data_IF_105984043448
#
_entry.id   IF_105984043448
#
_cell.length_a   1.000
_cell.length_b   1.000
_cell.length_c   1.000
_cell.angle_alpha   90.00
_cell.angle_beta   90.00
_cell.angle_gamma   90.00
#
_symmetry.space_group_name_H-M   'P 1'
#
loop_
_entity.id
_entity.type
_entity.pdbx_description
1 polymer ?
#
# COMPACT_ATOMS: atom_id res chain seq x y z
N UNK A 1 -39.17 -28.67 10.49
CA UNK A 1 -37.64 -28.96 10.45
C UNK A 1 -37.31 -28.05 9.48
N UNK A 2 -37.15 -26.74 10.13
CA UNK A 2 -36.66 -25.14 8.97
C UNK A 2 -35.82 -24.95 9.94
N UNK A 3 -34.15 -25.45 9.75
CA UNK A 3 -33.14 -24.95 10.24
C UNK A 3 -31.74 -24.59 9.71
N UNK A 4 -31.57 -25.40 8.28
CA UNK A 4 -30.54 -25.54 7.76
C UNK A 4 -30.55 -24.63 7.05
N UNK A 5 -31.17 -23.68 6.23
CA UNK A 5 -30.99 -23.39 5.06
C UNK A 5 -30.52 -21.63 5.07
N UNK A 6 -30.75 -21.49 6.37
CA UNK A 6 -30.33 -19.59 6.90
C UNK A 6 -28.85 -20.10 6.40
N UNK A 7 -27.89 -20.72 7.14
CA UNK A 7 -26.64 -20.75 7.59
C UNK A 7 -25.46 -21.21 6.08
N UNK A 8 -26.30 -21.16 4.67
CA UNK A 8 -25.35 -21.16 3.50
C UNK A 8 -25.58 -20.14 2.60
N UNK A 9 -26.46 -19.02 3.11
CA UNK A 9 -26.17 -17.85 2.41
C UNK A 9 -25.56 -16.92 2.95
N UNK A 10 -25.60 -16.56 4.46
CA UNK A 10 -24.03 -16.51 5.12
C UNK A 10 -22.49 -16.20 4.67
N UNK A 11 -22.25 -17.38 4.17
CA UNK A 11 -21.12 -18.41 4.16
C UNK A 11 -20.49 -18.04 2.65
N UNK A 12 -21.59 -17.86 1.55
CA UNK A 12 -21.55 -17.43 -0.11
C UNK A 12 -21.39 -15.99 -0.11
N UNK A 13 -21.92 -15.60 0.63
CA UNK A 13 -21.47 -13.20 0.93
C UNK A 13 -20.06 -12.85 1.53
N UNK A 14 -19.67 -14.05 1.87
CA UNK A 14 -18.34 -14.05 2.73
C UNK A 14 -16.86 -14.09 1.85
N UNK A 15 -17.44 -15.36 0.78
CA UNK A 15 -16.59 -15.76 -0.20
C UNK A 15 -16.19 -14.54 -1.42
N UNK A 16 -17.63 -14.14 -2.30
CA UNK A 16 -17.38 -13.17 -2.99
C UNK A 16 -16.12 -12.16 -3.09
N UNK A 17 -16.59 -11.22 -1.97
CA UNK A 17 -16.03 -9.71 -1.55
C UNK A 17 -14.35 -10.36 -0.96
N UNK A 18 -14.32 -11.65 -0.46
CA UNK A 18 -12.81 -12.06 0.03
C UNK A 18 -11.92 -11.83 -1.32
N UNK A 19 -12.80 -13.16 -2.14
CA UNK A 19 -11.81 -13.18 -3.36
C UNK A 19 -11.55 -12.18 -4.14
N UNK A 20 -12.39 -10.85 -4.41
CA UNK A 20 -11.75 -9.79 -5.22
C UNK A 20 -11.03 -9.00 -4.23
N UNK A 21 -10.67 -8.78 -2.91
CA UNK A 21 -9.74 -8.33 -2.79
C UNK A 21 -8.79 -8.86 -2.66
N UNK A 22 -8.32 -9.92 -2.57
CA UNK A 22 -7.11 -11.02 -2.99
C UNK A 22 -6.90 -10.97 -3.84
N UNK A 23 -7.74 -10.87 -5.30
CA UNK A 23 -7.22 -10.47 -6.49
C UNK A 23 -6.79 -9.13 -6.45
N UNK A 24 -7.53 -7.67 -5.96
CA UNK A 24 -6.73 -6.71 -5.88
C UNK A 24 -5.23 -6.34 -5.91
N UNK A 25 -4.97 -7.38 -4.30
CA UNK A 25 -3.85 -7.53 -3.52
C UNK A 25 -3.27 -7.88 -4.73
N UNK A 26 -3.64 -9.12 -5.14
CA UNK A 26 -2.27 -9.45 -6.13
C UNK A 26 -1.59 -8.88 -7.32
N UNK A 27 -2.71 -8.51 -8.04
CA UNK A 27 -2.65 -7.89 -9.22
C UNK A 27 -1.90 -6.25 -8.70
N UNK A 28 -2.48 -5.80 -8.11
CA UNK A 28 -1.43 -4.56 -7.49
C UNK A 28 -0.12 -4.87 -6.87
N UNK A 29 0.09 -5.64 -6.48
CA UNK A 29 1.42 -6.46 -6.45
C UNK A 29 2.50 -6.75 -7.27
N UNK A 30 1.60 -7.52 -8.42
CA UNK A 30 2.48 -7.63 -9.25
C UNK A 30 2.94 -6.72 -10.15
N UNK A 31 1.93 -5.25 -10.50
CA UNK A 31 2.03 -3.67 -10.94
C UNK A 31 3.48 -3.60 -10.36
N UNK A 32 3.09 -3.18 -9.02
CA UNK A 32 4.44 -2.40 -8.19
C UNK A 32 5.43 -3.22 -8.50
N UNK A 33 5.58 -4.69 -8.20
CA UNK A 33 6.97 -5.03 -8.44
C UNK A 33 7.45 -4.82 -9.90
N UNK A 34 6.30 -5.05 -10.77
CA UNK A 34 7.05 -4.63 -12.31
C UNK A 34 7.68 -3.18 -12.31
N UNK A 35 7.05 -2.29 -11.93
CA UNK A 35 7.34 -0.99 -12.08
C UNK A 35 8.70 -0.61 -10.99
N UNK A 36 9.03 -1.31 -9.31
CA UNK A 36 10.36 -0.96 -9.26
C UNK A 36 11.37 -1.27 -9.57
N UNK A 37 11.38 -2.88 -10.42
CA UNK A 37 12.40 -3.05 -10.76
C UNK A 37 13.83 -3.18 -10.05
N UNK A 38 14.94 -3.09 -9.84
CA UNK A 38 15.71 -3.09 -9.25
C UNK A 38 15.76 -2.57 -7.97
N UNK A 39 14.81 -1.34 -7.78
CA UNK A 39 14.59 -0.19 -6.97
C UNK A 39 13.36 -0.48 -6.15
N UNK A 40 13.02 0.73 -5.21
CA UNK A 40 12.27 0.77 -4.42
C UNK A 40 10.83 1.79 -4.69
N UNK A 41 9.69 1.26 -4.84
CA UNK A 41 8.71 2.47 -4.81
C UNK A 41 7.94 2.29 -3.45
N UNK A 42 7.37 3.65 -3.08
CA UNK A 42 6.68 3.99 -2.10
C UNK A 42 5.51 4.10 -1.52
N UNK A 43 4.41 3.30 -1.32
CA UNK A 43 2.73 3.46 -1.93
C UNK A 43 2.45 3.56 -0.43
N UNK A 44 1.99 4.49 -0.13
CA UNK A 44 1.45 5.76 0.61
C UNK A 44 -0.10 5.40 0.67
N UNK A 45 -0.97 4.88 1.70
CA UNK A 45 -2.16 4.84 2.14
C UNK A 45 -2.67 5.63 3.32
N UNK A 46 -4.12 6.43 3.27
CA UNK A 46 -4.01 7.50 3.84
C UNK A 46 -5.21 7.86 3.77
N UNK A 47 -6.13 8.11 5.15
CA UNK A 47 -7.55 8.29 4.95
C UNK A 47 -7.27 10.24 4.99
N UNK A 48 -8.56 10.58 4.92
CA UNK A 48 -8.83 11.99 5.20
C UNK A 48 -8.02 12.59 6.06
N UNK A 49 -7.82 13.97 5.52
CA UNK A 49 -6.96 14.86 6.64
C UNK A 49 -5.31 14.41 6.83
N UNK A 50 -4.78 13.17 6.06
CA UNK A 50 -3.36 13.60 5.43
C UNK A 50 -2.11 14.67 6.29
N UNK A 51 -1.26 14.17 7.37
CA UNK A 51 -0.39 15.50 7.80
C UNK A 51 0.72 15.49 6.22
N UNK A 52 0.81 16.80 5.92
CA UNK A 52 1.74 17.46 4.93
C UNK A 52 3.31 16.98 5.08
N UNK A 53 3.72 17.65 6.69
CA UNK A 53 5.05 16.93 7.22
C UNK A 53 5.66 15.90 6.77
N UNK A 54 4.62 14.77 6.92
CA UNK A 54 5.51 13.34 6.72
C UNK A 54 5.86 12.70 5.24
N UNK A 55 4.67 13.49 4.54
CA UNK A 55 4.74 13.41 2.99
C UNK A 55 6.36 13.96 2.46
N UNK A 56 6.60 15.38 2.90
CA UNK A 56 8.08 15.95 2.71
C UNK A 56 8.96 15.08 2.92
N UNK A 57 9.15 14.38 4.14
CA UNK A 57 10.29 13.72 4.48
C UNK A 57 10.33 12.64 3.82
N UNK A 58 9.06 11.32 3.37
CA UNK A 58 9.57 10.85 2.44
C UNK A 58 9.53 11.02 0.86
N UNK A 59 9.53 12.58 0.48
CA UNK A 59 9.88 13.07 -0.78
C UNK A 59 11.15 13.40 -0.43
N UNK A 60 12.13 13.29 0.39
CA UNK A 60 13.30 13.56 0.76
C UNK A 60 14.39 11.92 0.46
N UNK A 61 13.60 10.79 0.52
CA UNK A 61 14.21 9.71 0.27
C UNK A 61 14.77 9.81 -1.46
N UNK A 62 14.12 10.66 -2.21
CA UNK A 62 14.35 10.61 -4.00
C UNK A 62 15.92 10.88 -4.04
N UNK A 63 16.85 10.98 -2.81
CA UNK A 63 18.02 11.31 -2.35
C UNK A 63 18.65 10.12 -3.14
N UNK A 64 18.04 8.85 -2.42
CA UNK A 64 19.09 7.18 -2.18
C UNK A 64 18.49 6.95 -3.69
N UNK A 65 19.61 6.43 -4.47
CA UNK A 65 19.99 5.70 -5.83
C UNK A 65 19.17 4.57 -5.88
N UNK A 66 18.32 3.71 -5.09
CA UNK A 66 17.45 2.98 -5.35
C UNK A 66 15.81 3.18 -4.73
N UNK A 67 15.58 4.57 -4.80
CA UNK A 67 14.46 5.06 -4.77
C UNK A 67 14.37 5.33 -6.14
N UNK A 68 13.16 4.69 -6.56
CA UNK A 68 12.13 4.67 -7.89
C UNK A 68 10.67 5.76 -7.78
N UNK A 69 10.06 5.78 -6.96
CA UNK A 69 8.66 6.47 -6.85
C UNK A 69 7.90 6.59 -5.67
N UNK A 70 6.89 7.81 -5.36
CA UNK A 70 5.79 7.43 -4.44
C UNK A 70 4.56 7.48 -5.49
N UNK A 71 3.59 6.13 -4.72
CA UNK A 71 2.07 5.97 -4.91
C UNK A 71 1.47 6.59 -3.81
N UNK A 72 0.39 7.65 -4.36
CA UNK A 72 -0.49 8.39 -2.88
C UNK A 72 -1.73 7.73 -3.29
N UNK A 73 -2.06 6.84 -2.03
CA UNK A 73 -3.71 5.80 -2.14
C UNK A 73 -4.62 6.72 -1.30
N UNK A 74 -5.47 7.34 -1.99
CA UNK A 74 -6.44 7.96 -0.66
C UNK A 74 -7.41 7.16 -0.54
N UNK A 75 -8.20 6.65 0.67
CA UNK A 75 -9.46 6.67 0.93
C UNK A 75 -10.15 7.90 0.87
N UNK A 76 -11.46 8.04 0.27
CA UNK A 76 -12.60 9.07 0.44
C UNK A 76 -13.30 8.32 1.09
N UNK A 77 -14.01 9.10 2.55
CA UNK A 77 -14.86 8.47 2.67
C UNK A 77 -16.06 8.86 2.44
N UNK A 78 -17.43 8.36 2.07
CA UNK A 78 -18.95 9.11 1.76
C UNK A 78 -18.74 9.67 0.32
N UNK A 79 -17.49 9.48 -0.62
CA UNK A 79 -17.92 9.72 -1.48
C UNK A 79 -18.51 8.83 -2.82
N UNK A 80 -20.13 8.55 -2.72
CA UNK A 80 -21.02 8.42 -2.80
C UNK A 80 -21.14 8.15 -4.66
N UNK A 81 -19.75 9.05 -5.40
CA UNK A 81 -20.12 9.78 -7.18
C UNK A 81 -18.24 9.22 -7.25
N UNK A 82 -18.31 8.43 -8.36
CA UNK A 82 -17.20 8.46 -9.26
C UNK A 82 -16.30 7.11 -8.71
N UNK A 83 -16.34 5.79 -9.48
CA UNK A 83 -15.68 5.17 -10.48
C UNK A 83 -14.73 4.65 -10.25
N UNK A 84 -14.24 4.40 -8.90
CA UNK A 84 -12.77 3.44 -8.66
C UNK A 84 -13.63 2.45 -7.83
N UNK A 85 -13.50 1.60 -8.12
CA UNK A 85 -14.07 0.23 -6.88
C UNK A 85 -13.87 0.44 -5.79
N UNK A 86 -14.44 0.17 -4.84
CA UNK A 86 -14.43 0.38 -3.68
C UNK A 86 -13.43 -0.32 -3.04
N UNK A 87 -11.61 -0.23 -2.95
CA UNK A 87 -10.82 -1.53 -2.40
C UNK A 87 -11.02 -0.35 -0.59
N UNK A 88 -11.10 -1.23 0.29
CA UNK A 88 -10.63 -1.23 1.49
C UNK A 88 -9.35 -1.36 1.51
N UNK A 89 -8.37 -0.59 1.09
CA UNK A 89 -7.16 -0.70 1.83
C UNK A 89 -6.48 -1.08 3.08
N UNK A 90 -7.56 -0.55 3.76
CA UNK A 90 -6.91 -2.01 5.53
C UNK A 90 -7.64 -3.00 5.19
N UNK A 91 -8.56 -3.50 4.87
CA UNK A 91 -8.75 -4.90 4.82
C UNK A 91 -7.79 -5.58 3.91
N UNK A 92 -7.55 -4.97 2.46
CA UNK A 92 -6.83 -5.31 1.82
C UNK A 92 -5.10 -5.59 2.47
N UNK A 93 -4.70 -5.05 2.87
CA UNK A 93 -3.65 -5.49 3.52
C UNK A 93 -3.21 -5.86 5.01
N UNK A 94 -4.32 -5.99 5.69
CA UNK A 94 -4.68 -6.50 6.71
C UNK A 94 -3.60 -5.18 7.95
N UNK A 95 -4.34 -4.06 7.61
CA UNK A 95 -3.82 -2.97 8.57
C UNK A 95 -5.26 -2.57 9.61
N UNK A 96 -5.13 -1.49 10.47
CA UNK A 96 -5.88 -1.25 11.26
C UNK A 96 -6.28 0.08 11.25
N UNK A 97 -5.61 1.11 10.84
CA UNK A 97 -5.50 2.48 10.97
C UNK A 97 -4.68 3.01 9.47
N UNK A 98 -5.02 4.17 9.24
CA UNK A 98 -4.19 5.17 8.22
C UNK A 98 -3.54 6.33 9.23
N UNK A 99 -2.29 6.91 8.41
CA UNK A 99 -1.63 6.01 7.46
C UNK A 99 -0.92 4.75 7.34
N UNK A 100 -0.85 4.23 6.54
CA UNK A 100 0.38 3.31 6.34
C UNK A 100 0.78 2.95 5.36
N UNK A 101 1.86 2.46 4.82
CA UNK A 101 2.87 2.70 3.93
C UNK A 101 3.24 0.80 3.74
N UNK A 102 3.49 1.29 2.24
CA UNK A 102 4.39 -0.63 1.87
C UNK A 102 5.66 0.13 1.28
N UNK A 103 6.72 -0.38 1.27
CA UNK A 103 7.67 -0.74 0.15
C UNK A 103 7.70 -1.18 -0.92
N UNK A 104 7.76 -1.80 -1.93
CA UNK A 104 7.51 -2.58 -2.71
C UNK A 104 9.08 -2.59 -3.61
N UNK A 105 9.41 -3.90 -4.13
CA UNK A 105 10.75 -4.09 -4.54
C UNK A 105 10.20 -5.40 -5.60
N UNK A 106 11.39 -5.54 -6.76
CA UNK A 106 10.96 -6.54 -7.54
C UNK A 106 10.87 -7.97 -6.89
N UNK A 107 10.88 -8.10 -6.03
CA UNK A 107 10.44 -9.60 -4.61
C UNK A 107 9.45 -9.37 -4.11
N UNK A 108 8.71 -8.19 -4.16
CA UNK A 108 7.25 -8.18 -3.12
C UNK A 108 7.22 -6.86 -2.21
N UNK A 109 6.97 -7.35 -1.28
CA UNK A 109 6.46 -6.07 0.25
C UNK A 109 8.11 -6.24 1.00
N UNK A 110 8.96 -5.15 0.96
CA UNK A 110 9.90 -5.11 1.16
C UNK A 110 10.02 -4.75 3.29
N UNK A 111 9.38 -3.92 3.69
CA UNK A 111 8.54 -2.98 4.23
C UNK A 111 7.22 -2.89 3.98
N UNK A 112 6.34 -3.29 5.30
CA UNK A 112 5.16 -2.78 5.87
C UNK A 112 5.07 -2.14 7.22
N UNK A 113 4.73 -0.39 7.28
CA UNK A 113 4.70 -0.12 8.01
C UNK A 113 3.52 1.23 8.75
N UNK A 114 3.23 1.66 9.90
CA UNK A 114 2.79 2.76 9.92
C UNK A 114 4.00 4.24 10.59
N UNK A 115 4.78 3.74 9.92
CA UNK A 115 5.88 4.76 10.87
C UNK A 115 6.87 5.50 9.49
N UNK A 116 6.98 6.89 9.18
CA UNK A 116 7.58 7.54 8.58
C UNK A 116 9.27 7.09 9.02
N UNK A 117 9.92 7.03 10.44
CA UNK A 117 10.78 6.56 10.39
C UNK A 117 11.76 5.41 10.32
N UNK A 118 10.35 4.59 10.30
CA UNK A 118 10.97 3.38 9.98
C UNK A 118 11.17 3.05 8.09
N UNK A 119 10.59 3.99 7.27
CA UNK A 119 10.81 4.31 5.87
C UNK A 119 12.28 4.67 6.00
N UNK A 120 12.75 6.10 6.86
CA UNK A 120 13.58 6.78 6.66
C UNK A 120 15.19 5.26 6.79
N UNK A 121 15.12 4.81 8.07
CA UNK A 121 15.90 3.50 8.65
C UNK A 121 16.40 1.96 7.56
N UNK A 122 15.23 2.02 6.84
CA UNK A 122 14.76 1.64 5.28
C UNK A 122 15.82 2.04 4.44
N UNK A 123 15.37 3.53 4.02
CA UNK A 123 16.47 4.00 2.79
C UNK A 123 17.65 4.01 3.22
N UNK A 124 17.74 4.00 4.32
CA UNK A 124 19.32 4.49 4.94
C UNK A 124 20.19 3.51 4.91
N UNK A 125 19.49 2.20 5.42
CA UNK A 125 20.33 0.89 5.07
C UNK A 125 19.79 0.06 3.54
N UNK A 126 19.20 0.37 3.22
CA UNK A 126 18.95 -0.29 1.84
C UNK A 126 18.76 0.25 0.24
N UNK A 127 18.87 1.80 0.39
CA UNK A 127 19.12 2.93 -0.45
C UNK A 127 19.95 3.26 -1.18
N UNK A 128 21.26 2.65 -0.92
CA UNK A 128 22.37 2.55 -1.88
C UNK A 128 23.04 3.97 -1.68
N UNK A 129 23.61 4.61 -2.33
CA UNK A 129 24.18 5.73 -2.14
C UNK A 129 23.24 6.80 -2.53
N UNK A 130 24.29 8.07 -2.02
CA UNK A 130 23.05 9.34 -2.48
C UNK A 130 23.74 9.50 -3.84
N UNK A 131 22.26 9.96 -4.79
CA UNK A 131 22.45 10.68 -5.90
C UNK A 131 23.33 11.62 -5.98
N UNK A 132 24.57 12.30 -5.81
CA UNK A 132 25.65 12.99 -6.13
C UNK A 132 26.75 12.76 -5.67
N UNK A 133 26.68 11.60 -4.91
CA UNK A 133 28.25 11.38 -4.04
C UNK A 133 29.27 10.00 -5.40
N UNK A 134 28.41 10.26 -6.85
CA UNK A 134 29.32 9.22 -7.78
C UNK A 134 29.88 10.16 -8.19
N UNK A 135 31.40 10.25 -7.89
CA UNK A 135 32.82 10.86 -8.56
C UNK A 135 32.92 9.81 -9.94
#
# INVERSE_FOLDING_TARGET
>A
MVKKSILFILIALFLTGCNELENYKKDALELWKNGAGDKYSIHMFRGNGSNSKESERIITLNKYEKFDAIYSHRYIEDDTSIGANDIDYLKAWGEKEYPFYLIVSKGGIALKTTSVNDIEEFFEKNGGQLKGDRE
#
